data_IF_521348928751
#
_entry.id   IF_521348928751
#
_cell.length_a   1.000
_cell.length_b   1.000
_cell.length_c   1.000
_cell.angle_alpha   90.00
_cell.angle_beta   90.00
_cell.angle_gamma   90.00
#
_symmetry.space_group_name_H-M   'P 1'
#
loop_
_entity.id
_entity.type
_entity.pdbx_description
1 polymer ?
#
# COMPACT_ATOMS: atom_id res chain seq x y z
N UNK A 1 3.51 -36.49 8.59
CA UNK A 1 2.96 -35.56 7.26
C UNK A 1 2.27 -34.51 7.91
N UNK A 2 3.13 -33.44 7.52
CA UNK A 2 2.59 -31.93 8.46
C UNK A 2 1.93 -31.22 7.17
N UNK A 3 0.38 -31.46 7.42
CA UNK A 3 -0.50 -30.36 6.98
C UNK A 3 0.20 -29.01 6.53
N UNK A 4 0.15 -28.42 4.96
CA UNK A 4 0.49 -27.35 4.82
C UNK A 4 -0.46 -26.65 5.08
N UNK A 5 -1.13 -25.55 6.06
CA UNK A 5 -1.80 -24.58 5.86
C UNK A 5 -2.23 -23.75 4.72
N UNK A 6 -2.50 -24.01 3.67
CA UNK A 6 -2.97 -22.98 2.66
C UNK A 6 -3.29 -22.14 3.30
N UNK A 7 -2.55 -21.20 3.31
CA UNK A 7 -2.99 -19.61 3.41
C UNK A 7 -3.70 -18.78 2.61
N UNK A 8 -4.81 -18.99 2.46
CA UNK A 8 -6.22 -18.06 1.47
C UNK A 8 -5.76 -17.10 1.51
N UNK A 9 -5.14 -16.84 0.20
CA UNK A 9 -5.21 -15.77 -0.39
C UNK A 9 -6.47 -15.23 -0.79
N UNK A 10 -7.09 -14.43 0.32
CA UNK A 10 -8.54 -14.27 0.04
C UNK A 10 -8.23 -12.95 -1.09
N UNK A 11 -8.61 -13.75 -2.54
CA UNK A 11 -8.67 -12.50 -3.57
C UNK A 11 -9.62 -11.80 -3.52
N UNK A 12 -9.16 -10.33 -3.10
CA UNK A 12 -9.81 -8.95 -3.07
C UNK A 12 -10.63 -8.96 -3.99
N UNK A 13 -11.90 -9.25 -4.14
CA UNK A 13 -13.44 -9.08 -5.18
C UNK A 13 -12.52 -9.04 -6.91
N UNK A 14 -12.36 -9.67 -7.56
CA UNK A 14 -12.52 -9.13 -9.46
C UNK A 14 -13.37 -8.68 -9.29
N UNK A 15 -12.85 -6.87 -9.21
CA UNK A 15 -13.93 -6.21 -9.42
C UNK A 15 -14.43 -6.48 -11.22
N UNK A 16 -15.95 -6.24 -11.41
CA UNK A 16 -16.19 -6.92 -12.87
C UNK A 16 -16.75 -5.86 -13.91
N UNK A 17 -15.51 -5.75 -14.69
CA UNK A 17 -15.65 -3.93 -16.04
C UNK A 17 -16.92 -4.21 -16.32
N UNK A 18 -17.48 -2.71 -16.15
CA UNK A 18 -18.40 -2.62 -17.68
C UNK A 18 -18.04 -2.61 -18.93
N UNK A 19 -19.15 -2.80 -19.58
CA UNK A 19 -18.74 -3.53 -21.06
C UNK A 19 -17.94 -2.19 -21.62
N UNK A 20 -16.95 -2.44 -22.85
CA UNK A 20 -16.44 -1.28 -23.48
C UNK A 20 -17.99 0.09 -24.12
N UNK A 21 -18.82 -0.49 -24.26
CA UNK A 21 -19.86 0.56 -24.50
C UNK A 21 -20.63 1.70 -23.25
N UNK A 22 -20.49 1.38 -21.86
CA UNK A 22 -20.81 1.88 -21.10
C UNK A 22 -19.88 2.78 -20.41
N UNK A 23 -18.54 2.44 -21.31
CA UNK A 23 -17.45 3.33 -20.31
C UNK A 23 -17.47 4.92 -19.84
N UNK A 24 -16.86 5.26 -18.52
CA UNK A 24 -17.65 7.06 -18.41
C UNK A 24 -16.50 8.06 -18.52
N UNK A 25 -16.77 9.08 -19.40
CA UNK A 25 -15.69 10.15 -19.73
C UNK A 25 -15.51 11.07 -18.17
N UNK A 26 -14.29 10.58 -17.45
CA UNK A 26 -13.42 11.65 -16.36
C UNK A 26 -11.74 11.82 -17.14
N UNK A 27 -11.27 12.77 -16.10
CA UNK A 27 -10.41 13.10 -16.02
C UNK A 27 -9.63 12.29 -15.83
N UNK A 28 -8.08 11.84 -16.41
CA UNK A 28 -7.15 11.09 -16.20
C UNK A 28 -6.47 11.07 -15.40
N UNK A 29 -5.92 12.37 -15.00
CA UNK A 29 -5.27 13.06 -13.86
C UNK A 29 -5.72 14.51 -13.56
N UNK A 30 -5.37 14.96 -12.18
CA UNK A 30 -5.96 16.37 -11.90
C UNK A 30 -5.14 17.05 -12.10
N UNK A 31 -4.38 17.13 -13.47
CA UNK A 31 -3.22 17.85 -13.88
C UNK A 31 -4.02 19.11 -14.85
N UNK A 32 -4.05 20.07 -15.18
CA UNK A 32 -4.13 21.35 -15.38
C UNK A 32 -4.66 21.08 -16.94
N UNK A 33 -3.96 20.08 -17.63
CA UNK A 33 -4.71 20.05 -19.34
C UNK A 33 -5.95 19.46 -19.00
N UNK A 34 -6.52 18.87 -18.14
CA UNK A 34 -8.00 18.65 -18.05
C UNK A 34 -8.37 17.72 -19.11
N UNK A 35 -7.34 16.59 -19.48
CA UNK A 35 -8.01 15.59 -20.86
C UNK A 35 -8.49 14.53 -20.07
N UNK A 36 -9.57 14.47 -20.42
CA UNK A 36 -10.82 13.63 -20.46
C UNK A 36 -10.25 12.43 -20.94
N UNK A 37 -10.46 10.92 -20.40
CA UNK A 37 -10.69 9.77 -21.14
C UNK A 37 -11.88 8.85 -20.94
N UNK A 38 -11.84 7.65 -21.08
CA UNK A 38 -13.04 6.98 -21.31
C UNK A 38 -12.22 5.62 -19.84
N UNK A 39 -13.04 6.27 -18.82
CA UNK A 39 -12.23 5.09 -17.59
C UNK A 39 -13.31 3.63 -17.49
N UNK A 40 -12.98 2.36 -17.48
CA UNK A 40 -13.68 1.50 -16.87
C UNK A 40 -14.06 2.10 -14.95
N UNK A 41 -15.29 0.60 -14.91
CA UNK A 41 -15.79 0.99 -13.79
C UNK A 41 -16.31 -0.04 -13.73
N UNK A 42 -16.52 -0.45 -12.09
CA UNK A 42 -16.75 -2.21 -11.55
C UNK A 42 -18.76 -1.98 -11.47
N UNK A 43 -18.97 -2.60 -12.00
CA UNK A 43 -20.35 -3.21 -12.32
C UNK A 43 -21.17 -2.86 -10.85
N UNK A 44 -20.60 -3.99 -9.72
CA UNK A 44 -20.43 -4.59 -8.58
C UNK A 44 -20.39 -2.90 -7.12
N UNK A 45 -19.82 -2.45 -7.87
CA UNK A 45 -19.20 -1.51 -6.34
C UNK A 45 -19.17 -0.22 -7.10
N UNK A 46 -19.50 0.40 -8.36
CA UNK A 46 -19.47 1.39 -8.86
C UNK A 46 -17.95 2.27 -8.68
N UNK A 47 -17.04 1.12 -8.33
CA UNK A 47 -15.67 2.05 -8.32
C UNK A 47 -14.80 2.01 -9.99
N UNK A 48 -14.19 3.52 -9.96
CA UNK A 48 -13.75 3.55 -11.42
C UNK A 48 -12.41 2.85 -11.15
N UNK A 49 -11.89 2.28 -12.17
CA UNK A 49 -10.75 1.97 -12.48
C UNK A 49 -9.46 3.09 -12.81
N UNK A 50 -8.48 2.71 -11.78
CA UNK A 50 -7.55 3.91 -12.29
C UNK A 50 -6.72 3.45 -13.43
N UNK A 51 -6.82 4.33 -13.98
CA UNK A 51 -6.09 4.61 -15.54
C UNK A 51 -4.74 5.40 -15.36
N UNK A 52 -3.66 5.73 -14.24
CA UNK A 52 -2.43 6.10 -13.93
C UNK A 52 -1.98 4.93 -14.43
N UNK A 53 -0.28 5.43 -15.00
CA UNK A 53 0.42 3.90 -14.26
C UNK A 53 1.02 3.17 -13.54
N UNK A 54 0.53 3.89 -12.82
CA UNK A 54 0.73 3.28 -11.05
C UNK A 54 -0.09 2.68 -9.89
N UNK A 55 0.21 1.17 -10.17
CA UNK A 55 -0.60 0.36 -9.14
C UNK A 55 -0.44 0.02 -7.33
N UNK A 56 -1.31 -0.48 -7.14
CA UNK A 56 -1.07 -0.69 -5.55
C UNK A 56 -0.47 -1.52 -5.25
N UNK A 57 0.68 -1.46 -4.38
CA UNK A 57 1.37 -2.72 -3.91
C UNK A 57 0.97 -3.87 -2.84
N UNK A 58 0.74 -5.54 -2.83
CA UNK A 58 -0.01 -6.06 -2.13
C UNK A 58 0.80 -6.09 -0.50
N UNK A 59 0.07 -6.77 0.08
CA UNK A 59 -0.08 -6.53 1.41
C UNK A 59 1.70 -6.84 2.03
N UNK A 60 2.26 -8.40 1.59
CA UNK A 60 4.18 -8.86 0.76
C UNK A 60 4.62 -7.49 0.91
N UNK A 61 4.02 -6.66 0.11
CA UNK A 61 5.34 -5.29 -0.02
C UNK A 61 5.31 -4.70 1.06
N UNK A 62 4.59 -4.45 1.84
CA UNK A 62 4.48 -3.59 3.30
C UNK A 62 4.90 -4.73 4.48
N UNK A 63 4.62 -5.62 4.41
CA UNK A 63 4.96 -6.77 5.43
C UNK A 63 6.85 -6.86 5.12
N UNK A 64 7.25 -6.43 3.75
CA UNK A 64 8.79 -6.24 3.50
C UNK A 64 9.46 -5.02 4.20
N UNK A 65 8.63 -4.07 3.42
CA UNK A 65 9.26 -2.45 4.03
C UNK A 65 9.52 -2.57 5.49
N UNK A 66 8.45 -3.05 6.33
CA UNK A 66 8.39 -3.13 7.85
C UNK A 66 9.23 -4.00 8.26
N UNK A 67 9.83 -5.21 7.42
CA UNK A 67 10.81 -6.05 8.18
C UNK A 67 12.19 -5.28 8.15
N UNK A 68 12.30 -4.63 7.03
CA UNK A 68 13.43 -3.81 6.40
C UNK A 68 13.79 -2.84 7.18
N UNK A 69 12.79 -2.22 8.01
CA UNK A 69 12.80 -0.89 8.93
C UNK A 69 13.55 -1.70 10.05
N UNK A 70 12.67 -2.60 10.54
CA UNK A 70 13.48 -3.59 12.09
C UNK A 70 14.71 -4.18 11.52
N UNK A 71 14.84 -4.47 10.75
CA UNK A 71 16.30 -4.73 9.99
C UNK A 71 17.58 -3.38 10.71
N UNK A 72 17.39 -2.87 9.82
CA UNK A 72 17.92 -1.20 10.04
C UNK A 72 18.03 -0.72 11.16
N UNK A 73 16.60 -0.22 11.90
CA UNK A 73 16.53 0.26 13.33
C UNK A 73 17.88 -0.82 13.90
N UNK A 74 18.05 -2.14 14.04
CA UNK A 74 18.52 -2.85 14.66
C UNK A 74 20.21 -2.98 14.43
N UNK A 75 20.75 -2.85 13.23
CA UNK A 75 22.03 -2.76 12.74
C UNK A 75 22.61 -1.72 12.43
N UNK A 76 21.78 -0.48 12.11
CA UNK A 76 22.81 0.80 11.86
C UNK A 76 22.55 1.81 12.80
N UNK A 77 21.33 1.64 13.39
CA UNK A 77 20.89 2.51 14.53
C UNK A 77 21.19 1.75 15.97
N UNK A 78 21.11 0.47 15.96
CA UNK A 78 20.73 -0.03 17.00
C UNK A 78 22.05 0.09 18.28
N UNK A 79 23.13 -0.08 18.16
CA UNK A 79 24.10 0.23 18.75
C UNK A 79 24.28 1.41 19.54
N UNK A 80 22.89 2.81 19.62
CA UNK A 80 22.97 3.90 20.26
C UNK A 80 22.18 3.03 21.03
N UNK A 81 22.55 4.18 22.65
CA UNK A 81 21.48 3.85 23.60
C UNK A 81 20.22 4.94 23.43
N UNK A 82 18.87 4.29 23.03
CA UNK A 82 18.17 5.02 22.66
C UNK A 82 17.71 4.67 21.14
N UNK A 83 18.28 3.92 20.47
CA UNK A 83 17.88 3.87 18.92
C UNK A 83 16.67 3.26 19.69
N UNK A 84 15.97 4.37 18.38
CA UNK A 84 14.44 3.09 17.89
C UNK A 84 14.53 2.14 17.28
N UNK A 85 13.47 1.14 18.45
CA UNK A 85 13.03 -0.23 17.89
C UNK A 85 11.76 -0.41 16.73
N UNK A 86 11.89 -1.27 16.45
CA UNK A 86 10.25 -1.80 15.43
C UNK A 86 10.19 -3.17 15.68
N UNK A 87 9.30 -3.41 17.47
CA UNK A 87 9.04 -4.83 17.91
C UNK A 87 8.20 -5.35 17.49
N UNK A 88 8.47 -6.57 16.81
CA UNK A 88 6.75 -7.05 16.18
C UNK A 88 5.46 -6.78 16.61
N UNK A 89 5.28 -6.54 17.89
CA UNK A 89 4.26 -6.44 17.99
C UNK A 89 3.73 -4.79 17.48
N UNK A 90 4.50 -3.82 17.34
CA UNK A 90 4.07 -1.95 16.48
C UNK A 90 3.76 -2.66 14.98
N UNK A 91 4.49 -3.76 14.15
CA UNK A 91 4.64 -4.45 13.22
C UNK A 91 3.09 -5.17 13.16
N UNK A 92 2.91 -5.84 13.44
CA UNK A 92 1.14 -6.57 13.58
C UNK A 92 0.31 -5.47 13.82
N UNK A 93 0.30 -4.17 14.51
CA UNK A 93 -0.54 -2.97 15.08
C UNK A 93 -0.55 -2.31 13.88
N UNK A 94 0.44 -1.97 13.14
CA UNK A 94 0.43 -1.11 11.66
C UNK A 94 0.12 -2.04 10.66
N UNK A 95 0.31 -3.48 10.24
CA UNK A 95 -0.59 -4.00 9.38
C UNK A 95 -2.02 -3.94 9.51
N UNK A 96 -2.87 -4.21 11.15
CA UNK A 96 -4.19 -4.22 11.51
C UNK A 96 -4.76 -2.82 10.94
N UNK A 97 -3.92 -1.58 10.74
CA UNK A 97 -4.51 -0.43 10.94
C UNK A 97 -4.58 0.06 9.10
N UNK A 98 -3.43 -1.00 8.60
CA UNK A 98 -3.47 -1.11 6.74
C UNK A 98 -4.34 -1.39 6.52
N UNK A 99 -4.98 -2.67 7.02
CA UNK A 99 -6.29 -4.05 7.05
C UNK A 99 -7.38 -2.94 7.03
N UNK A 100 -7.15 -2.22 7.84
CA UNK A 100 -9.11 -1.36 8.25
C UNK A 100 -9.20 -0.41 7.28
N UNK A 101 -8.00 -0.15 6.36
CA UNK A 101 -8.18 0.74 5.44
C UNK A 101 -9.14 0.22 3.90
N UNK A 102 -10.68 0.59 3.74
CA UNK A 102 -11.29 -0.44 2.55
C UNK A 102 -10.23 -0.12 1.23
N UNK A 103 -10.07 -1.19 0.53
CA UNK A 103 -9.49 -1.08 -0.50
C UNK A 103 -7.92 -0.31 -0.40
N UNK A 104 -7.20 -0.53 0.53
CA UNK A 104 -5.94 -0.18 0.76
C UNK A 104 -5.33 -1.10 -0.34
N UNK A 105 -5.12 -2.29 -0.71
CA UNK A 105 -4.30 -3.00 -1.17
C UNK A 105 -5.48 -3.53 -2.55
N UNK A 106 -6.36 -2.76 -3.55
CA UNK A 106 -7.35 -2.97 -4.66
C UNK A 106 -5.94 -2.49 -5.41
N UNK A 107 -5.67 -3.08 -6.46
CA UNK A 107 -4.98 -2.75 -7.37
C UNK A 107 -6.14 -1.98 -8.23
N UNK A 108 -7.40 -2.35 -8.23
CA UNK A 108 -8.46 -1.96 -9.27
C UNK A 108 -8.28 0.28 -9.17
N UNK A 109 -8.25 1.01 -8.42
CA UNK A 109 -8.29 1.99 -8.11
C UNK A 109 -7.61 2.48 -7.56
N UNK A 110 -6.50 2.20 -6.78
CA UNK A 110 -5.64 2.47 -5.59
C UNK A 110 -4.62 2.63 -6.51
N UNK A 111 -3.90 4.11 -6.36
CA UNK A 111 -2.54 4.30 -6.94
C UNK A 111 -1.16 3.41 -5.81
N UNK A 112 -0.03 3.71 -6.39
CA UNK A 112 1.15 3.50 -5.55
C UNK A 112 1.60 4.50 -4.79
N UNK A 113 1.60 5.93 -5.00
CA UNK A 113 1.76 6.79 -4.43
C UNK A 113 0.39 7.12 -3.39
N UNK A 114 -0.46 6.88 -3.45
CA UNK A 114 -1.84 6.82 -2.38
C UNK A 114 -1.54 6.37 -1.45
N UNK A 115 -0.99 5.25 -1.97
CA UNK A 115 -1.08 3.88 -0.41
C UNK A 115 0.05 4.35 0.00
N UNK A 116 1.50 4.35 -0.26
CA UNK A 116 2.62 5.22 -0.09
C UNK A 116 2.39 6.30 1.44
N UNK A 117 1.52 6.83 0.98
CA UNK A 117 1.86 8.34 1.60
C UNK A 117 0.42 7.82 3.24
N UNK A 118 -0.33 6.95 2.55
CA UNK A 118 -0.99 6.57 3.51
C UNK A 118 -0.52 5.67 4.94
N UNK A 119 0.08 4.83 3.97
CA UNK A 119 1.17 3.90 4.89
C UNK A 119 2.25 4.52 5.67
N UNK A 120 2.90 5.57 5.78
CA UNK A 120 3.38 6.99 5.94
C UNK A 120 2.55 7.38 7.33
N UNK A 121 1.58 8.03 7.34
CA UNK A 121 1.10 8.25 8.14
C UNK A 121 0.79 7.49 8.94
N UNK A 122 0.38 6.20 8.85
CA UNK A 122 -0.09 5.38 9.84
C UNK A 122 0.88 4.68 10.60
N UNK A 123 2.22 4.48 10.09
CA UNK A 123 3.68 4.13 10.85
C UNK A 123 3.89 5.59 11.40
N UNK A 124 3.64 6.27 11.29
CA UNK A 124 3.98 7.68 11.80
C UNK A 124 3.32 7.88 12.71
N UNK A 125 1.51 7.55 13.03
CA UNK A 125 0.87 7.68 14.19
C UNK A 125 1.02 6.83 15.12
N UNK A 126 1.65 5.34 15.03
CA UNK A 126 2.08 4.88 15.72
C UNK A 126 3.45 4.56 16.28
N UNK A 127 4.13 5.40 15.43
CA UNK A 127 5.68 5.86 15.68
C UNK A 127 6.34 6.99 15.25
N UNK A 128 5.63 7.80 16.69
CA UNK A 128 6.48 9.29 16.00
C UNK A 128 7.73 9.60 16.19
N UNK A 129 8.37 8.90 16.46
CA UNK A 129 10.09 8.50 16.38
C UNK A 129 10.95 8.13 15.78
N UNK A 130 10.03 7.56 14.88
CA UNK A 130 10.60 7.41 13.63
C UNK A 130 10.25 8.33 12.36
N UNK A 131 11.55 8.82 11.93
CA UNK A 131 11.01 10.06 10.67
C UNK A 131 10.43 9.60 9.77
N UNK A 132 9.98 10.51 8.90
CA UNK A 132 9.34 10.36 7.37
C UNK A 132 10.37 9.98 6.32
N UNK A 133 11.09 10.36 6.50
CA UNK A 133 12.45 10.29 5.55
C UNK A 133 13.17 8.97 5.41
N UNK A 134 13.38 8.28 7.05
CA UNK A 134 13.60 6.93 7.38
C UNK A 134 12.59 6.08 6.43
N UNK A 135 10.96 6.18 6.66
CA UNK A 135 10.42 5.46 5.98
C UNK A 135 10.19 5.27 4.34
N UNK A 136 10.51 6.76 4.07
CA UNK A 136 10.31 6.87 2.66
C UNK A 136 11.55 6.21 2.34
N UNK A 137 12.81 6.52 2.51
CA UNK A 137 14.07 5.72 2.21
C UNK A 137 13.80 4.24 2.12
N UNK A 138 13.49 3.64 2.78
CA UNK A 138 13.22 2.33 2.99
C UNK A 138 12.06 1.50 1.97
N UNK A 139 10.90 2.32 1.94
CA UNK A 139 10.04 2.41 0.69
C UNK A 139 10.79 2.13 -0.89
N UNK A 140 11.40 3.24 -1.09
CA UNK A 140 11.96 3.41 -1.80
C UNK A 140 13.09 2.30 -2.36
N UNK A 141 13.85 2.00 -0.75
CA UNK A 141 15.00 0.35 -1.30
C UNK A 141 14.10 -0.67 -1.13
N UNK A 142 13.09 -0.79 -1.30
CA UNK A 142 11.95 -2.07 -1.09
C UNK A 142 11.36 -2.34 -2.92
N UNK A 143 11.04 -0.83 -3.18
CA UNK A 143 10.86 -0.51 -4.78
C UNK A 143 11.91 -1.22 -5.97
N UNK A 144 12.82 -0.58 -5.37
CA UNK A 144 14.57 -0.60 -6.32
C UNK A 144 14.82 -2.41 -5.87
N UNK A 145 14.22 -2.46 -4.98
CA UNK A 145 14.61 -4.39 -4.67
C UNK A 145 14.79 -5.25 -5.13
#
# INVERSE_FOLDING_TARGET
>A
MSSEEEVETEDLNPHNPAPPSEKVWLPVYLDEEGKLAKHDWCLDTGIIKNQGGEEAKPKGFYILVLNKMKYILKSDLGHAKNAPKLPESQIKLILWDLDQIDGFYDKWWRTESSQVETFIKIVQNRRADLSRKFIIDTVVRTLRG
#
